data_IF_984538823909
#
_entry.id   IF_984538823909
#
_cell.length_a   1.000
_cell.length_b   1.000
_cell.length_c   1.000
_cell.angle_alpha   90.00
_cell.angle_beta   90.00
_cell.angle_gamma   90.00
#
_symmetry.space_group_name_H-M   'P 1'
#
loop_
_entity.id
_entity.type
_entity.pdbx_description
1 polymer ?
#
# COMPACT_ATOMS: atom_id res chain seq x y z
N UNK A 1 28.53 10.77 6.01
CA UNK A 1 27.85 12.08 4.94
C UNK A 1 26.58 10.81 4.63
N UNK A 2 25.74 10.87 5.95
CA UNK A 2 24.13 10.14 6.49
C UNK A 2 23.37 10.39 5.75
N UNK A 3 22.92 10.49 4.80
CA UNK A 3 21.22 10.93 4.59
C UNK A 3 20.76 9.73 4.91
N UNK A 4 20.46 9.52 6.02
CA UNK A 4 19.07 8.77 6.69
C UNK A 4 17.81 9.69 5.87
N UNK A 5 18.03 9.63 5.39
CA UNK A 5 16.07 9.96 4.35
C UNK A 5 14.60 9.75 5.03
N UNK A 6 14.50 10.01 6.33
CA UNK A 6 13.74 9.59 7.17
C UNK A 6 12.36 10.42 6.82
N UNK A 7 12.06 9.15 5.84
CA UNK A 7 10.71 9.64 4.83
C UNK A 7 9.88 9.16 6.02
N UNK A 8 8.43 9.51 5.70
CA UNK A 8 7.34 9.13 7.72
C UNK A 8 6.71 8.19 6.73
N UNK A 9 6.95 7.39 7.52
CA UNK A 9 6.71 5.77 7.07
C UNK A 9 5.34 5.95 8.03
N UNK A 10 4.33 6.07 7.79
CA UNK A 10 3.19 5.70 8.51
C UNK A 10 2.78 4.33 8.64
N UNK A 11 3.15 4.18 10.14
CA UNK A 11 3.08 2.65 10.34
C UNK A 11 1.88 1.86 10.18
N UNK A 12 1.63 1.23 9.20
CA UNK A 12 0.38 0.56 9.14
C UNK A 12 -0.31 0.10 10.35
N UNK A 13 -1.57 0.45 10.95
CA UNK A 13 -2.43 -0.54 11.54
C UNK A 13 -2.08 -2.25 11.81
N UNK A 14 -1.90 -2.04 12.72
CA UNK A 14 -1.15 -4.00 13.37
C UNK A 14 -1.27 -5.01 12.37
N UNK A 15 -2.65 -4.76 11.69
CA UNK A 15 -3.52 -5.73 10.63
C UNK A 15 -3.02 -5.41 9.22
N UNK A 16 -2.11 -4.02 8.83
CA UNK A 16 -2.12 -3.72 7.60
C UNK A 16 -0.30 -4.03 7.41
N UNK A 17 -0.07 -4.88 5.73
CA UNK A 17 1.19 -4.65 5.13
C UNK A 17 1.52 -3.30 4.90
N UNK A 18 2.40 -2.57 4.95
CA UNK A 18 3.21 -1.78 3.79
C UNK A 18 3.22 -2.14 2.60
N UNK A 19 3.06 -1.19 2.21
CA UNK A 19 3.61 -1.08 0.27
C UNK A 19 4.46 -2.02 -0.21
N UNK A 20 5.82 -1.86 0.92
CA UNK A 20 7.11 -2.77 0.46
C UNK A 20 6.67 -4.12 0.50
N UNK A 21 6.18 -4.29 1.88
CA UNK A 21 5.63 -6.02 1.89
C UNK A 21 5.05 -6.78 1.51
N UNK A 22 3.88 -5.88 0.92
CA UNK A 22 3.14 -6.21 -0.35
C UNK A 22 3.91 -6.64 -1.48
N UNK A 23 4.51 -5.69 -2.17
CA UNK A 23 5.86 -5.99 -3.15
C UNK A 23 6.48 -7.10 -2.82
N UNK A 24 7.08 -7.13 -1.99
CA UNK A 24 7.48 -8.66 -1.63
C UNK A 24 6.47 -9.61 -1.63
N UNK A 25 5.26 -9.80 -1.04
CA UNK A 25 4.68 -11.23 -0.81
C UNK A 25 4.62 -10.94 -2.60
N UNK A 26 4.19 -10.60 -3.18
CA UNK A 26 3.51 -10.42 -4.80
C UNK A 26 5.24 -11.19 -5.25
N UNK A 27 6.44 -10.57 -5.27
CA UNK A 27 7.50 -10.86 -6.03
C UNK A 27 7.77 -12.47 -5.84
N UNK A 28 7.59 -12.84 -4.35
CA UNK A 28 8.05 -14.43 -4.25
C UNK A 28 6.53 -14.99 -4.59
N UNK A 29 5.56 -14.48 -4.68
CA UNK A 29 4.11 -15.48 -5.48
C UNK A 29 4.50 -15.96 -6.83
N UNK A 30 5.08 -14.69 -7.40
CA UNK A 30 5.24 -14.44 -8.92
C UNK A 30 6.74 -15.69 -8.93
N UNK A 31 7.49 -15.51 -8.13
CA UNK A 31 8.80 -16.53 -8.32
C UNK A 31 8.48 -17.54 -7.81
N UNK A 32 6.96 -18.48 -7.99
CA UNK A 32 5.81 -19.80 -7.48
C UNK A 32 6.52 -20.39 -6.00
N UNK A 33 6.92 -19.11 -4.96
CA UNK A 33 6.35 -19.74 -3.58
C UNK A 33 5.38 -19.78 -3.13
N UNK A 34 5.06 -21.21 -2.30
CA UNK A 34 4.02 -21.81 -1.74
C UNK A 34 3.70 -20.24 -0.49
N UNK A 35 2.24 -20.13 -0.53
CA UNK A 35 1.84 -19.52 0.65
C UNK A 35 2.63 -19.65 2.09
N UNK A 36 2.59 -20.93 2.51
CA UNK A 36 3.25 -20.88 3.66
C UNK A 36 4.70 -21.13 3.74
N UNK A 37 5.61 -21.26 2.52
CA UNK A 37 7.11 -20.47 2.59
C UNK A 37 7.21 -19.05 2.74
N UNK A 38 6.31 -18.19 2.15
CA UNK A 38 6.16 -16.49 2.32
C UNK A 38 5.62 -16.12 3.55
N UNK A 39 4.77 -17.51 4.08
CA UNK A 39 4.43 -16.74 5.92
C UNK A 39 5.88 -16.56 6.37
N UNK A 40 6.72 -18.33 6.31
CA UNK A 40 7.81 -18.35 6.86
C UNK A 40 8.71 -17.07 6.56
N UNK A 41 9.00 -17.13 5.50
CA UNK A 41 10.31 -16.04 4.73
C UNK A 41 10.20 -14.31 5.45
N UNK A 42 8.81 -14.06 5.53
CA UNK A 42 8.33 -12.31 5.83
C UNK A 42 7.53 -12.56 7.60
N UNK A 43 7.53 -13.36 8.06
CA UNK A 43 6.72 -13.74 9.07
C UNK A 43 4.99 -12.73 9.44
N UNK A 44 4.60 -12.93 7.85
CA UNK A 44 3.28 -12.61 7.83
C UNK A 44 2.23 -13.84 7.80
N UNK A 45 1.06 -13.52 8.59
CA UNK A 45 -0.10 -14.55 8.52
C UNK A 45 -1.00 -14.32 7.22
N UNK A 46 -2.37 -14.24 7.54
CA UNK A 46 -3.47 -14.16 7.56
C UNK A 46 -3.02 -13.20 5.40
N UNK A 47 -2.49 -11.73 6.22
CA UNK A 47 -2.02 -10.56 5.57
C UNK A 47 -1.44 -11.43 3.89
N UNK A 48 -0.81 -12.64 3.89
CA UNK A 48 -0.35 -13.06 2.64
C UNK A 48 -1.46 -13.50 1.36
N UNK A 49 -2.57 -14.39 1.84
CA UNK A 49 -3.61 -14.39 1.04
C UNK A 49 -3.86 -12.97 0.57
N UNK A 50 -4.09 -11.90 1.13
CA UNK A 50 -4.40 -10.31 0.95
C UNK A 50 -3.83 -9.85 -0.10
N UNK A 51 -2.75 -9.83 0.53
CA UNK A 51 -1.91 -9.34 -0.84
C UNK A 51 -1.63 -9.82 -2.07
N UNK A 52 -1.70 -11.45 -1.97
CA UNK A 52 -1.62 -12.06 -3.12
C UNK A 52 -3.21 -11.43 -4.16
N UNK A 53 -4.17 -11.81 -3.30
CA UNK A 53 -5.57 -11.22 -4.24
C UNK A 53 -5.54 -9.85 -4.26
N UNK A 54 -5.36 -9.10 -3.65
CA UNK A 54 -5.60 -7.91 -3.75
C UNK A 54 -3.60 -7.06 -4.77
N UNK A 55 -3.89 -6.83 -5.92
CA UNK A 55 -2.92 -5.94 -6.55
C UNK A 55 -2.55 -5.05 -5.29
N UNK A 56 -1.24 -4.76 -5.51
CA UNK A 56 -0.42 -2.90 -5.32
C UNK A 56 -1.15 -1.91 -6.38
N UNK A 57 -2.44 -1.93 -6.79
CA UNK A 57 -2.41 -0.54 -7.17
C UNK A 57 -2.12 0.54 -5.88
N UNK A 58 -1.30 0.87 -6.42
CA UNK A 58 -1.28 2.70 -5.14
C UNK A 58 -2.61 3.42 -5.33
N UNK A 59 -2.63 3.31 -4.00
CA UNK A 59 -4.62 3.98 -3.76
C UNK A 59 -4.25 5.42 -3.57
N UNK A 60 -4.61 5.76 -4.36
CA UNK A 60 -4.42 7.30 -4.39
C UNK A 60 -6.13 7.58 -4.02
N UNK A 61 -5.86 8.16 -2.39
CA UNK A 61 -7.12 8.30 -1.94
C UNK A 61 -7.49 9.61 -2.61
N UNK A 62 -8.87 9.28 -3.54
CA UNK A 62 -9.75 10.51 -4.02
C UNK A 62 -9.75 11.53 -3.09
N UNK A 63 -9.23 12.60 -3.09
CA UNK A 63 -9.73 13.65 -1.68
C UNK A 63 -10.98 13.72 -1.50
N UNK A 64 -11.40 14.20 -0.76
CA UNK A 64 -12.74 14.41 -1.08
C UNK A 64 -13.21 15.63 -1.84
N UNK A 65 -14.28 14.68 -2.66
CA UNK A 65 -14.65 16.11 -3.93
C UNK A 65 -14.84 17.29 -4.03
N UNK A 66 -15.01 18.22 -4.59
CA UNK A 66 -15.21 19.64 -4.27
C UNK A 66 -16.56 19.58 -4.10
N UNK A 67 -16.79 20.57 -3.08
CA UNK A 67 -18.32 20.36 -2.93
C UNK A 67 -18.73 21.56 -3.87
N UNK A 68 -17.48 22.15 -4.81
CA UNK A 68 -18.21 23.71 -5.67
C UNK A 68 -17.74 22.43 -7.16
N UNK A 69 -18.79 22.98 -7.83
CA UNK A 69 -18.61 22.89 -9.37
C UNK A 69 -18.00 23.91 -9.94
N UNK A 70 -17.21 23.55 -10.87
CA UNK A 70 -16.29 24.76 -11.50
C UNK A 70 -16.45 26.32 -11.97
N UNK A 71 -18.26 26.11 -12.61
CA UNK A 71 -18.69 27.61 -12.35
C UNK A 71 -18.89 27.89 -11.10
N UNK A 72 -18.89 27.36 -10.06
CA UNK A 72 -19.10 28.15 -8.53
C UNK A 72 -17.83 28.76 -8.17
N UNK A 73 -16.57 28.30 -8.68
CA UNK A 73 -15.19 28.64 -8.34
C UNK A 73 -15.04 29.69 -8.96
N UNK A 74 -15.55 29.97 -10.58
CA UNK A 74 -14.98 30.92 -11.16
C UNK A 74 -15.85 32.57 -11.02
N UNK A 75 -17.30 32.08 -9.55
CA UNK A 75 -17.49 33.44 -9.26
C UNK A 75 -17.33 33.92 -7.87
N UNK A 76 -16.01 33.54 -7.52
CA UNK A 76 -15.58 33.87 -6.12
C UNK A 76 -13.59 34.55 -5.87
N UNK A 77 -13.86 34.99 -7.57
CA UNK A 77 -12.06 35.65 -8.08
C UNK A 77 -12.67 37.24 -8.31
#
# INVERSE_FOLDING_TARGET
MDIHDSDSVRHPSAGDLTHDQRLRVQTLHEAGLTYEQIHKQLDLTRQVQYAITYLVTPNTRKGRPSTLEQDEVDLII
#
